data_IF_071964419781
#
_entry.id   IF_071964419781
#
_cell.length_a   1.000
_cell.length_b   1.000
_cell.length_c   1.000
_cell.angle_alpha   90.00
_cell.angle_beta   90.00
_cell.angle_gamma   90.00
#
_symmetry.space_group_name_H-M   'P 1'
#
loop_
_entity.id
_entity.type
_entity.pdbx_description
1 polymer ?
#
# COMPACT_ATOMS: atom_id res chain seq x y z
N UNK A 1 18.67 -1.55 3.18
CA UNK A 1 18.07 -3.05 3.24
C UNK A 1 17.01 -3.53 2.40
N UNK A 2 16.69 -4.53 2.45
CA UNK A 2 15.53 -5.21 1.91
C UNK A 2 14.61 -5.06 3.08
N UNK A 3 14.96 -5.27 3.99
CA UNK A 3 13.84 -6.06 5.49
C UNK A 3 12.91 -4.37 5.18
N UNK A 4 11.78 -4.35 5.87
CA UNK A 4 10.83 -2.91 5.49
C UNK A 4 10.55 -3.02 6.75
N UNK A 5 11.50 -3.02 8.01
CA UNK A 5 11.18 -2.55 8.95
C UNK A 5 11.59 -1.27 9.89
N UNK A 6 10.62 0.01 9.43
CA UNK A 6 11.21 1.33 9.43
C UNK A 6 11.19 1.65 10.88
N UNK A 7 10.21 1.09 11.64
CA UNK A 7 10.28 1.26 13.11
C UNK A 7 12.03 1.06 13.62
N UNK A 8 12.17 -0.57 13.16
CA UNK A 8 13.52 -0.47 13.81
C UNK A 8 14.81 -0.12 13.49
N UNK A 9 14.75 0.21 12.18
CA UNK A 9 15.57 1.15 11.52
C UNK A 9 15.44 2.68 12.13
N UNK A 10 14.53 2.89 12.41
CA UNK A 10 14.74 4.74 13.00
C UNK A 10 15.57 4.59 14.66
N UNK A 11 14.63 3.33 14.96
CA UNK A 11 15.12 3.27 16.21
C UNK A 11 17.09 3.16 16.41
N UNK A 12 17.64 2.40 14.98
CA UNK A 12 18.84 1.98 15.05
C UNK A 12 19.62 3.28 14.83
N UNK A 13 19.02 3.83 13.89
CA UNK A 13 19.64 5.29 13.31
C UNK A 13 19.85 6.23 14.53
N UNK A 14 18.68 6.48 15.06
CA UNK A 14 18.94 7.45 16.47
C UNK A 14 19.92 6.91 17.62
N UNK A 15 20.33 5.78 17.64
CA UNK A 15 21.15 5.10 18.56
C UNK A 15 22.66 5.09 18.34
N UNK A 16 22.64 4.89 16.55
CA UNK A 16 24.24 5.07 15.73
C UNK A 16 24.55 6.50 15.98
N UNK A 17 23.59 7.66 15.92
CA UNK A 17 23.68 8.76 15.97
C UNK A 17 24.16 9.06 17.33
N UNK A 18 23.52 8.53 18.11
CA UNK A 18 24.18 9.25 19.69
C UNK A 18 25.72 8.65 19.62
N UNK A 19 25.67 7.82 19.56
CA UNK A 19 27.36 6.60 19.40
C UNK A 19 28.29 7.41 18.75
N UNK A 20 28.03 8.31 17.66
CA UNK A 20 28.80 9.11 16.73
C UNK A 20 29.40 10.52 17.68
N UNK A 21 27.61 10.95 18.38
CA UNK A 21 27.64 12.00 18.79
C UNK A 21 28.61 12.10 20.53
N UNK A 22 28.79 10.59 21.01
CA UNK A 22 29.28 10.57 22.27
C UNK A 22 30.85 9.73 22.22
N UNK A 23 31.37 9.38 20.42
CA UNK A 23 32.40 8.97 20.16
C UNK A 23 32.95 7.71 20.59
N UNK A 24 31.92 6.64 20.80
CA UNK A 24 31.35 5.87 20.55
C UNK A 24 31.99 4.67 19.67
N UNK A 25 33.13 5.12 18.95
CA UNK A 25 33.25 3.92 17.53
C UNK A 25 33.31 2.71 17.85
N UNK A 26 33.85 2.35 19.05
CA UNK A 26 33.93 0.54 19.25
C UNK A 26 32.21 0.19 19.24
N UNK A 27 31.55 0.78 20.24
CA UNK A 27 30.25 0.08 20.14
C UNK A 27 29.21 0.20 19.08
N UNK A 28 29.82 1.00 18.49
CA UNK A 28 29.02 1.60 17.23
C UNK A 28 29.80 0.45 16.34
N UNK A 29 30.54 -0.04 16.21
CA UNK A 29 30.96 -1.11 15.05
C UNK A 29 31.04 -2.15 15.54
N UNK A 30 31.04 -2.69 16.89
CA UNK A 30 30.27 -4.30 17.06
C UNK A 30 29.11 -4.10 17.21
N UNK A 31 27.94 -3.14 16.97
CA UNK A 31 26.71 -3.30 16.80
C UNK A 31 26.22 -2.92 15.62
N UNK A 32 27.15 -2.67 14.66
CA UNK A 32 26.78 -2.92 12.79
C UNK A 32 27.17 -4.11 12.94
N UNK A 33 28.43 -4.56 13.20
CA UNK A 33 29.13 -6.18 12.82
C UNK A 33 28.18 -6.91 13.29
N UNK A 34 27.23 -7.06 14.83
CA UNK A 34 26.63 -7.93 14.63
C UNK A 34 24.98 -7.92 14.62
N UNK A 35 25.05 -6.95 13.89
CA UNK A 35 23.39 -6.32 12.96
C UNK A 35 23.98 -7.02 11.56
N UNK A 36 24.77 -7.18 10.91
CA UNK A 36 25.16 -7.41 10.14
C UNK A 36 25.54 -9.15 9.51
N UNK A 37 25.95 -9.58 10.66
CA UNK A 37 26.23 -11.12 10.98
C UNK A 37 24.86 -11.95 11.41
N UNK A 38 23.79 -10.82 11.48
CA UNK A 38 22.43 -11.62 12.08
C UNK A 38 21.63 -11.84 11.33
N UNK A 39 21.87 -13.55 11.22
CA UNK A 39 20.74 -14.03 10.20
C UNK A 39 19.57 -13.49 10.16
N UNK A 40 18.43 -13.58 8.97
CA UNK A 40 17.45 -12.95 8.87
C UNK A 40 17.01 -13.53 9.93
N UNK A 41 16.15 -12.58 11.28
CA UNK A 41 14.93 -13.19 12.30
C UNK A 41 13.68 -13.33 11.61
N UNK A 42 13.27 -14.51 12.25
CA UNK A 42 11.34 -14.93 11.67
C UNK A 42 10.94 -13.66 12.42
N UNK A 43 9.38 -13.52 12.13
CA UNK A 43 8.16 -13.09 12.76
C UNK A 43 8.16 -13.53 13.96
N UNK A 44 8.53 -12.10 14.62
CA UNK A 44 7.76 -11.92 16.43
C UNK A 44 9.34 -12.44 17.11
N UNK A 45 10.32 -12.60 16.46
CA UNK A 45 12.05 -13.50 17.42
C UNK A 45 12.20 -11.97 17.95
N UNK A 46 12.37 -12.57 19.09
CA UNK A 46 13.27 -11.11 19.70
C UNK A 46 14.76 -10.62 19.06
N UNK A 47 15.02 -9.70 19.03
CA UNK A 47 16.39 -9.41 18.23
C UNK A 47 17.29 -8.30 19.56
N UNK A 48 18.20 -9.07 20.60
CA UNK A 48 18.53 -7.99 21.29
C UNK A 48 19.97 -7.43 20.36
N UNK A 49 19.88 -5.94 19.94
CA UNK A 49 21.25 -5.61 19.79
C UNK A 49 21.55 -4.57 20.96
N UNK A 50 22.60 -5.30 22.01
CA UNK A 50 23.13 -4.85 23.08
C UNK A 50 22.51 -3.69 23.68
N UNK A 51 21.96 -2.82 23.10
CA UNK A 51 20.85 -1.45 24.01
C UNK A 51 19.67 -1.74 24.03
N UNK A 52 18.97 -2.32 23.04
CA UNK A 52 17.41 -2.25 22.73
C UNK A 52 16.99 -3.82 21.94
N UNK A 53 15.83 -4.18 22.79
CA UNK A 53 15.18 -5.26 22.14
C UNK A 53 13.82 -5.33 20.95
N UNK A 54 14.29 -5.63 19.89
CA UNK A 54 13.27 -5.24 18.94
C UNK A 54 12.62 -6.75 18.18
N UNK A 55 10.85 -6.55 18.18
CA UNK A 55 10.54 -7.91 18.10
C UNK A 55 9.61 -7.56 16.48
N UNK A 56 10.52 -8.49 15.16
CA UNK A 56 9.98 -8.56 14.06
C UNK A 56 8.81 -8.68 13.60
N UNK A 57 8.39 -7.66 13.18
CA UNK A 57 6.64 -7.21 12.87
C UNK A 57 5.87 -8.15 11.90
N UNK A 58 4.65 -8.92 12.00
CA UNK A 58 3.97 -9.47 11.00
C UNK A 58 3.47 -8.45 10.14
N UNK A 59 2.85 -9.02 8.93
CA UNK A 59 2.71 -8.21 7.10
C UNK A 59 1.48 -7.35 7.77
N UNK A 60 0.64 -6.81 8.91
CA UNK A 60 0.29 -6.11 8.83
C UNK A 60 0.47 -5.00 9.61
N UNK A 61 1.53 -5.05 10.46
CA UNK A 61 2.26 -4.39 11.99
C UNK A 61 3.21 -2.99 11.13
N UNK A 62 4.15 -3.75 10.22
CA UNK A 62 4.89 -2.60 9.63
C UNK A 62 4.37 -1.37 8.94
N UNK A 63 2.94 -1.90 8.91
CA UNK A 63 2.46 -1.08 7.61
C UNK A 63 1.60 0.36 8.56
N UNK A 64 1.90 -0.02 10.30
CA UNK A 64 1.14 1.03 11.20
C UNK A 64 1.81 2.26 11.53
N UNK A 65 3.24 2.68 11.12
CA UNK A 65 3.92 4.05 11.54
C UNK A 65 3.73 4.93 10.60
N UNK A 66 3.90 4.37 9.18
CA UNK A 66 3.59 5.34 7.95
C UNK A 66 2.39 5.45 7.80
N UNK A 67 1.56 4.52 8.47
CA UNK A 67 -0.07 5.11 7.95
C UNK A 67 -0.51 5.78 8.89
N UNK A 68 -0.54 5.77 10.26
CA UNK A 68 -0.63 6.54 10.92
C UNK A 68 -0.24 7.92 10.29
N UNK A 69 0.82 8.49 10.17
CA UNK A 69 1.62 9.65 9.81
C UNK A 69 0.92 10.00 8.86
N UNK A 70 0.31 9.13 7.63
CA UNK A 70 -0.51 9.22 6.57
C UNK A 70 -1.85 10.16 6.71
N UNK A 71 -2.39 9.70 7.90
CA UNK A 71 -3.82 9.50 8.39
C UNK A 71 -4.07 10.92 9.08
N UNK A 72 -3.10 11.20 9.72
CA UNK A 72 -2.94 12.41 10.20
C UNK A 72 -2.55 13.60 9.30
N UNK A 73 -1.77 12.99 8.38
CA UNK A 73 -1.68 14.30 7.25
C UNK A 73 -2.77 14.50 6.15
N UNK A 74 -3.41 13.43 5.86
CA UNK A 74 -4.20 13.61 4.67
C UNK A 74 -5.32 13.52 4.86
N UNK A 75 -6.61 14.14 4.35
CA UNK A 75 -7.66 14.21 4.84
C UNK A 75 -8.80 12.94 4.34
N UNK A 76 -9.86 12.97 4.87
CA UNK A 76 -10.44 11.80 4.47
C UNK A 76 -10.84 11.18 3.04
N UNK A 77 -11.02 12.52 2.75
CA UNK A 77 -11.76 12.72 0.90
C UNK A 77 -10.30 12.42 0.26
N UNK A 78 -9.17 13.23 0.57
CA UNK A 78 -8.08 13.33 -0.47
C UNK A 78 -7.81 11.40 -0.33
N UNK A 79 -7.74 10.93 1.17
CA UNK A 79 -7.19 9.60 1.29
C UNK A 79 -8.32 8.54 0.27
N UNK A 80 -9.56 9.24 -0.32
CA UNK A 80 -10.65 8.60 -0.90
C UNK A 80 -9.99 8.62 -1.98
N UNK A 81 -9.64 9.31 -3.07
CA UNK A 81 -9.25 10.14 -4.27
C UNK A 81 -8.17 9.13 -4.47
N UNK A 82 -6.96 9.57 -3.46
CA UNK A 82 -5.51 8.71 -3.97
C UNK A 82 -6.14 7.37 -4.31
N UNK A 83 -6.80 6.56 -3.21
CA UNK A 83 -7.17 5.05 -3.38
C UNK A 83 -7.50 4.62 -4.40
N UNK A 84 -8.70 5.72 -5.03
CA UNK A 84 -9.47 5.53 -6.31
C UNK A 84 -8.53 5.19 -7.45
N UNK A 85 -7.59 6.40 -7.54
CA UNK A 85 -6.51 7.07 -8.46
C UNK A 85 -5.29 5.72 -8.45
N UNK A 86 -5.33 4.89 -7.05
CA UNK A 86 -4.43 4.13 -7.43
C UNK A 86 -5.35 2.79 -7.95
N UNK A 87 -6.22 2.27 -7.47
CA UNK A 87 -7.47 1.13 -8.36
C UNK A 87 -7.54 1.08 -10.01
N UNK A 88 -7.21 2.58 -10.35
CA UNK A 88 -7.27 2.79 -11.87
C UNK A 88 -5.66 2.87 -12.38
N UNK A 89 -4.86 2.57 -11.54
CA UNK A 89 -3.67 2.90 -11.94
C UNK A 89 -3.01 3.86 -12.73
N UNK A 90 -3.50 5.26 -11.67
CA UNK A 90 -3.19 6.64 -12.34
C UNK A 90 -1.59 6.82 -12.18
N UNK A 91 -0.78 7.89 -12.94
CA UNK A 91 0.21 8.08 -12.67
C UNK A 91 0.02 9.40 -11.64
N UNK A 92 0.72 8.98 -10.61
CA UNK A 92 0.52 9.78 -9.38
C UNK A 92 1.37 10.47 -8.30
N UNK A 93 1.29 11.99 -8.35
CA UNK A 93 2.64 12.36 -7.94
C UNK A 93 1.95 12.62 -5.73
N UNK A 94 2.65 12.16 -4.87
CA UNK A 94 2.65 12.79 -3.49
C UNK A 94 3.82 14.09 -3.34
N UNK A 95 3.20 15.55 -2.64
CA UNK A 95 3.73 16.29 -2.21
C UNK A 95 3.72 16.91 -1.00
N UNK A 96 4.93 17.12 -0.38
CA UNK A 96 4.73 18.22 1.20
C UNK A 96 6.71 18.68 1.23
N UNK A 97 6.42 19.24 1.71
CA UNK A 97 7.57 20.23 2.23
C UNK A 97 8.58 19.37 3.27
N UNK A 98 7.90 17.95 4.20
CA UNK A 98 8.69 17.64 5.06
C UNK A 98 8.77 16.08 4.71
N UNK A 99 10.25 15.28 4.55
CA UNK A 99 10.61 14.43 3.97
C UNK A 99 9.79 13.55 4.51
N UNK A 100 9.63 13.37 5.94
CA UNK A 100 8.76 12.40 6.65
C UNK A 100 7.59 11.77 6.22
N UNK A 101 7.03 13.42 6.48
CA UNK A 101 5.14 13.08 5.77
C UNK A 101 5.38 12.52 4.49
N UNK A 102 6.34 12.93 3.67
CA UNK A 102 6.15 12.77 2.18
C UNK A 102 6.32 10.99 2.03
N UNK A 103 7.40 10.37 2.90
CA UNK A 103 7.42 9.01 2.54
C UNK A 103 6.54 8.40 3.51
N UNK A 104 5.64 8.64 4.73
CA UNK A 104 5.04 7.59 5.07
C UNK A 104 3.56 8.27 4.50
N UNK A 105 3.55 9.40 3.87
CA UNK A 105 2.17 9.54 2.84
C UNK A 105 2.12 8.33 1.29
N UNK A 106 3.20 8.41 1.15
CA UNK A 106 3.82 7.70 0.13
C UNK A 106 3.34 6.21 0.56
N UNK A 107 4.46 5.50 1.18
CA UNK A 107 4.57 3.85 1.76
C UNK A 107 2.77 4.00 2.43
N UNK A 108 2.27 4.42 3.44
CA UNK A 108 0.67 4.57 4.19
C UNK A 108 -0.64 4.62 3.16
N UNK A 109 -0.06 5.52 1.91
CA UNK A 109 -1.11 5.17 0.60
C UNK A 109 -0.96 3.88 -0.08
N UNK A 110 0.62 3.35 -0.11
CA UNK A 110 0.24 1.97 -0.86
C UNK A 110 -0.23 0.90 0.00
N UNK A 111 -0.20 0.80 1.45
CA UNK A 111 -0.34 -0.41 2.32
C UNK A 111 -1.85 -0.47 2.03
N UNK A 112 -2.85 0.63 1.84
CA UNK A 112 -4.20 0.92 1.64
C UNK A 112 -4.53 -0.58 0.52
N UNK A 113 -3.73 -0.90 -0.61
CA UNK A 113 -3.74 -1.65 -1.37
C UNK A 113 -3.75 -3.28 -0.61
N UNK A 114 -3.72 -3.59 0.06
CA UNK A 114 -3.02 -5.21 0.90
C UNK A 114 -4.53 -5.73 0.12
N UNK A 115 -4.13 -6.42 -0.07
CA UNK A 115 -3.30 -7.83 -0.13
C UNK A 115 -2.59 -7.69 -1.74
N UNK A 116 -2.78 -6.83 -2.54
CA UNK A 116 -2.40 -6.05 -3.63
C UNK A 116 -1.34 -5.36 -3.15
N UNK A 117 -0.72 -5.26 -4.39
CA UNK A 117 0.62 -4.45 -4.16
C UNK A 117 1.52 -3.69 -5.65
N UNK A 118 1.60 -2.20 -5.45
CA UNK A 118 1.63 -1.21 -6.44
C UNK A 118 2.68 -2.31 -7.22
N UNK A 119 2.49 -1.88 -8.67
CA UNK A 119 3.27 -2.82 -9.37
C UNK A 119 4.45 -2.61 -10.25
N UNK A 120 3.93 -1.16 -10.82
CA UNK A 120 4.61 0.05 -11.49
C UNK A 120 5.87 0.97 -10.76
N UNK A 121 6.32 1.90 -11.41
CA UNK A 121 7.42 2.79 -11.03
C UNK A 121 6.88 3.25 -9.29
N UNK A 122 8.06 2.70 -8.34
CA UNK A 122 7.29 3.22 -7.23
C UNK A 122 8.84 3.92 -6.65
N UNK A 123 9.00 5.13 -5.93
CA UNK A 123 9.60 6.06 -5.71
C UNK A 123 9.27 7.21 -4.57
N UNK A 124 9.48 6.86 -3.43
CA UNK A 124 8.92 7.31 -2.31
C UNK A 124 9.42 8.73 -2.17
N UNK A 125 10.92 8.81 -2.52
CA UNK A 125 10.68 10.60 -2.61
C UNK A 125 12.13 10.62 -3.95
N UNK A 126 11.45 11.54 -4.79
CA UNK A 126 12.29 11.44 -5.81
C UNK A 126 13.03 12.84 -6.16
N UNK A 127 14.75 11.98 -6.36
CA UNK A 127 15.93 13.35 -6.54
C UNK A 127 15.85 13.77 -7.43
N UNK A 128 16.32 15.37 -7.40
CA UNK A 128 16.35 16.67 -8.56
C UNK A 128 17.02 15.92 -9.87
N UNK A 129 17.62 15.21 -9.81
CA UNK A 129 18.27 14.55 -11.28
C UNK A 129 17.62 13.67 -11.65
N UNK A 130 16.27 12.86 -10.97
CA UNK A 130 15.52 12.22 -11.90
C UNK A 130 14.30 12.97 -11.61
N UNK A 131 13.94 14.24 -12.01
CA UNK A 131 12.74 14.52 -12.50
C UNK A 131 12.37 13.94 -13.98
N UNK A 132 13.29 13.68 -14.57
CA UNK A 132 12.59 13.55 -15.96
C UNK A 132 11.81 11.87 -16.05
N UNK A 133 11.89 11.38 -14.74
CA UNK A 133 11.18 10.37 -14.78
C UNK A 133 9.70 10.67 -14.25
N UNK A 134 9.25 11.76 -13.78
CA UNK A 134 7.34 12.09 -13.67
C UNK A 134 6.85 12.21 -15.37
N UNK A 135 7.65 12.45 -16.38
CA UNK A 135 7.07 12.50 -17.81
C UNK A 135 7.09 11.12 -18.65
N UNK A 136 7.07 10.52 -17.68
CA UNK A 136 7.13 8.79 -18.02
C UNK A 136 5.63 8.17 -18.24
N UNK A 137 5.38 7.76 -19.49
CA UNK A 137 3.78 7.65 -19.33
C UNK A 137 2.91 6.37 -19.27
N UNK A 138 4.36 5.04 -18.62
CA UNK A 138 3.02 4.11 -17.72
C UNK A 138 3.07 4.96 -16.12
N UNK A 139 2.12 4.27 -15.59
CA UNK A 139 1.52 4.24 -14.27
C UNK A 139 2.75 4.67 -13.28
N UNK A 140 2.68 5.30 -12.64
CA UNK A 140 3.75 5.72 -11.28
C UNK A 140 3.42 6.41 -9.85
N UNK A 141 3.84 5.83 -9.11
CA UNK A 141 3.64 6.51 -7.47
C UNK A 141 4.64 7.05 -7.22
N UNK A 142 4.99 8.55 -7.12
CA UNK A 142 5.86 9.02 -7.04
C UNK A 142 5.94 10.08 -5.59
N UNK A 143 6.82 10.44 -4.74
CA UNK A 143 6.88 11.62 -3.85
C UNK A 143 7.70 12.44 -4.88
N UNK A 144 7.48 13.40 -4.17
CA UNK A 144 8.45 14.50 -4.95
C UNK A 144 8.23 15.88 -3.59
N UNK A 145 9.65 16.27 -3.48
CA UNK A 145 9.71 17.18 -2.34
C UNK A 145 8.80 18.58 -2.66
N UNK A 146 8.20 19.67 -1.82
CA UNK A 146 7.34 20.58 -3.08
C UNK A 146 8.48 21.74 -3.08
N UNK A 147 9.83 21.61 -3.00
CA UNK A 147 10.56 23.15 -3.41
C UNK A 147 10.50 21.78 -4.83
N UNK A 148 10.54 21.30 -5.47
CA UNK A 148 10.56 20.44 -6.68
C UNK A 148 9.85 20.51 -7.65
N UNK A 149 8.21 20.57 -6.50
CA UNK A 149 7.10 21.00 -7.48
C UNK A 149 6.76 21.67 -8.83
N UNK A 150 7.27 22.70 -8.53
CA UNK A 150 7.18 23.82 -9.74
C UNK A 150 8.28 23.20 -10.91
N UNK A 151 9.43 22.68 -10.97
CA UNK A 151 10.33 22.39 -12.04
C UNK A 151 9.49 20.85 -12.39
N UNK A 152 8.75 20.30 -11.81
CA UNK A 152 7.62 18.61 -11.85
C UNK A 152 6.60 19.92 -12.97
N UNK A 153 5.76 20.93 -12.49
CA UNK A 153 4.86 21.17 -13.36
C UNK A 153 5.14 22.62 -14.18
N UNK A 154 6.36 22.90 -14.36
CA UNK A 154 6.77 22.85 -15.83
C UNK A 154 7.41 22.21 -16.96
N UNK A 155 7.08 21.10 -16.59
CA UNK A 155 7.24 19.65 -17.80
C UNK A 155 5.68 19.61 -18.09
N UNK A 156 5.42 19.34 -19.32
CA UNK A 156 4.34 19.07 -19.90
C UNK A 156 3.78 17.63 -19.26
N UNK A 157 3.10 17.80 -18.57
CA UNK A 157 2.27 16.49 -17.19
C UNK A 157 1.49 16.51 -17.63
N UNK A 158 0.85 15.53 -18.75
CA UNK A 158 -0.58 15.44 -18.82
C UNK A 158 -0.73 13.66 -18.20
N UNK A 159 -2.12 14.09 -17.65
CA UNK A 159 -2.96 12.95 -16.86
C UNK A 159 -2.55 12.42 -15.90
N UNK A 160 -1.43 13.19 -14.85
CA UNK A 160 -1.27 13.34 -13.64
C UNK A 160 -2.10 13.92 -12.35
N UNK A 161 -1.84 12.59 -11.55
CA UNK A 161 -2.73 12.92 -10.43
C UNK A 161 -1.83 13.78 -9.10
N UNK A 162 -1.99 15.12 -8.82
CA UNK A 162 -1.10 15.51 -7.95
C UNK A 162 -1.77 15.81 -6.14
N UNK A 163 -1.34 15.30 -5.70
CA UNK A 163 -1.68 15.70 -3.70
C UNK A 163 -0.85 16.57 -3.38
N UNK A 164 -0.84 17.44 -3.17
CA UNK A 164 -0.12 18.23 -1.95
C UNK A 164 -0.53 18.24 -0.79
N UNK A 165 0.08 17.55 -0.10
CA UNK A 165 0.15 17.11 1.75
C UNK A 165 -0.20 18.29 2.83
N UNK A 166 0.99 19.41 2.04
CA UNK A 166 0.57 20.34 3.20
C UNK A 166 -0.78 21.19 3.19
N UNK A 167 -0.88 21.19 1.75
CA UNK A 167 -2.35 22.55 1.45
C UNK A 167 -3.53 21.14 1.56
N UNK A 168 -3.74 20.46 1.50
CA UNK A 168 -4.53 18.72 1.45
C UNK A 168 -5.30 19.31 -0.12
N UNK A 169 -4.56 19.85 -1.21
CA UNK A 169 -5.25 19.97 -2.38
C UNK A 169 -5.15 19.14 -3.52
N UNK A 170 -5.82 18.44 -3.76
CA UNK A 170 -5.63 17.13 -4.52
C UNK A 170 -6.19 17.94 -5.96
N UNK A 171 -4.89 17.58 -7.42
CA UNK A 171 -5.59 17.77 -8.51
C UNK A 171 -5.57 16.73 -9.10
N UNK A 172 -6.78 16.45 -10.26
CA UNK A 172 -6.77 15.30 -11.02
C UNK A 172 -7.55 15.35 -11.74
N UNK A 173 -7.12 15.09 -13.06
CA UNK A 173 -8.19 15.02 -14.65
C UNK A 173 -9.16 13.68 -14.63
N UNK A 174 -9.16 13.68 -13.73
CA UNK A 174 -10.04 12.08 -13.22
C UNK A 174 -11.34 11.68 -12.63
N UNK A 175 -12.47 11.27 -12.69
CA UNK A 175 -13.37 11.30 -11.54
C UNK A 175 -13.20 9.52 -11.30
N UNK A 176 -12.04 9.52 -11.34
CA UNK A 176 -12.13 7.87 -10.69
C UNK A 176 -12.70 7.14 -9.61
N UNK A 177 -13.02 7.98 -8.75
CA UNK A 177 -14.16 8.00 -7.28
C UNK A 177 -15.12 7.87 -7.46
N UNK A 178 -15.82 8.71 -8.59
CA UNK A 178 -17.11 8.16 -9.03
C UNK A 178 -17.25 6.85 -9.81
N UNK A 179 -16.43 6.26 -10.33
CA UNK A 179 -16.37 5.07 -10.74
C UNK A 179 -16.18 3.67 -10.14
N UNK A 180 -16.11 3.90 -8.40
CA UNK A 180 -15.92 3.05 -7.41
C UNK A 180 -17.57 3.02 -6.98
N UNK A 181 -17.81 1.88 -6.71
CA UNK A 181 -19.43 1.34 -5.82
C UNK A 181 -19.73 2.27 -4.95
N UNK A 182 -20.79 3.11 -5.03
CA UNK A 182 -20.82 4.26 -4.04
C UNK A 182 -21.70 3.98 -2.34
N UNK A 183 -21.74 2.55 -2.59
CA UNK A 183 -22.06 1.82 -1.13
C UNK A 183 -20.13 1.49 -0.40
N UNK A 184 -19.65 0.98 -0.98
CA UNK A 184 -18.90 0.54 -1.00
C UNK A 184 -17.68 1.81 -0.16
N UNK A 185 -17.68 3.07 -0.90
CA UNK A 185 -17.01 3.96 -0.76
C UNK A 185 -18.05 5.56 0.51
N UNK A 186 -19.35 4.93 0.39
CA UNK A 186 -19.59 5.54 1.31
C UNK A 186 -19.43 4.70 3.36
N UNK A 187 -19.39 3.11 3.13
CA UNK A 187 -18.97 2.54 4.20
C UNK A 187 -17.49 2.98 4.75
N UNK A 188 -16.45 3.09 3.79
CA UNK A 188 -15.36 3.28 3.98
C UNK A 188 -15.07 4.68 4.24
N UNK A 189 -15.67 5.85 3.74
CA UNK A 189 -15.82 7.21 4.25
C UNK A 189 -16.48 7.40 5.89
N UNK A 190 -17.17 6.57 6.01
CA UNK A 190 -18.21 6.57 7.60
C UNK A 190 -17.13 6.13 8.27
N UNK A 191 -16.40 4.91 8.16
CA UNK A 191 -15.66 4.30 9.09
C UNK A 191 -14.33 5.50 9.32
N UNK A 192 -13.90 5.88 8.66
CA UNK A 192 -12.76 6.76 8.39
C UNK A 192 -12.45 8.14 9.32
N UNK A 193 -14.53 8.35 9.01
CA UNK A 193 -14.52 9.87 10.26
C UNK A 193 -14.75 9.13 11.61
N UNK A 194 -14.64 7.81 11.91
CA UNK A 194 -15.23 7.39 13.44
C UNK A 194 -13.76 7.54 14.62
N UNK A 195 -13.87 8.29 15.23
CA UNK A 195 -12.79 8.70 16.42
C UNK A 195 -11.79 7.33 16.63
N UNK A 196 -12.71 6.01 16.35
CA UNK A 196 -12.79 4.32 17.12
C UNK A 196 -11.56 3.99 16.28
N UNK A 197 -11.69 4.67 14.84
CA UNK A 197 -10.84 3.90 13.39
C UNK A 197 -9.03 4.93 13.68
N UNK A 198 -9.30 5.80 14.46
CA UNK A 198 -7.57 6.45 14.43
C UNK A 198 -7.03 6.11 15.30
N UNK A 199 -7.40 5.11 15.88
CA UNK A 199 -6.63 4.24 16.94
C UNK A 199 -6.16 2.92 16.30
N UNK A 200 -5.13 2.25 16.89
CA UNK A 200 -4.75 0.74 16.77
C UNK A 200 -4.67 0.37 14.93
N UNK A 201 -5.48 -0.50 14.45
CA UNK A 201 -5.49 -1.16 13.25
C UNK A 201 -6.40 -0.90 12.58
N UNK A 202 -7.68 0.06 12.97
CA UNK A 202 -8.56 1.05 12.76
C UNK A 202 -8.83 1.03 10.62
N UNK A 203 -7.84 2.04 10.60
CA UNK A 203 -8.00 2.51 9.39
C UNK A 203 -7.34 1.57 8.39
N UNK A 204 -6.60 0.66 8.78
CA UNK A 204 -6.13 -1.02 7.81
C UNK A 204 -7.07 -1.93 7.68
N UNK A 205 -7.82 -1.92 8.75
CA UNK A 205 -8.49 -2.87 8.90
C UNK A 205 -10.10 -1.77 7.57
N UNK A 206 -10.22 -0.65 7.44
CA UNK A 206 -11.38 -0.33 6.97
C UNK A 206 -11.07 -0.60 5.13
N UNK A 207 -9.60 -0.35 5.24
CA UNK A 207 -9.25 -0.59 3.95
C UNK A 207 -9.58 -1.79 3.16
N UNK A 208 -8.79 -3.12 4.25
CA UNK A 208 -9.06 -4.32 4.22
C UNK A 208 -10.24 -4.64 3.87
N UNK A 209 -11.41 -4.10 4.25
CA UNK A 209 -12.57 -4.68 4.48
C UNK A 209 -13.03 -3.77 2.78
N UNK A 210 -12.34 -2.76 2.38
CA UNK A 210 -13.00 -2.30 0.76
C UNK A 210 -12.79 -2.99 0.06
N UNK A 211 -11.43 -3.67 0.28
CA UNK A 211 -10.08 -4.33 -0.98
C UNK A 211 -11.63 -5.92 -0.79
N UNK A 212 -12.08 -6.29 0.40
CA UNK A 212 -12.92 -7.56 0.71
C UNK A 212 -13.93 -7.24 -0.25
N UNK A 213 -14.90 -6.20 -0.22
CA UNK A 213 -15.95 -5.84 -0.87
C UNK A 213 -15.79 -5.98 -2.02
N UNK A 214 -14.60 -5.30 -2.95
CA UNK A 214 -14.66 -4.58 -4.31
C UNK A 214 -13.88 -6.09 -5.23
N UNK A 215 -13.03 -6.87 -4.20
CA UNK A 215 -12.26 -8.02 -4.95
C UNK A 215 -12.59 -9.35 -4.28
N UNK A 216 -13.13 -9.37 -3.55
CA UNK A 216 -14.11 -11.10 -2.74
C UNK A 216 -14.27 -12.10 -3.65
N UNK A 217 -15.36 -11.30 -4.65
CA UNK A 217 -15.75 -12.32 -5.26
C UNK A 217 -15.01 -13.17 -6.57
N UNK A 218 -13.48 -12.57 -6.21
CA UNK A 218 -12.50 -13.37 -7.23
C UNK A 218 -12.08 -15.19 -6.64
N UNK A 219 -13.08 -15.52 -5.75
CA UNK A 219 -12.74 -16.53 -5.25
C UNK A 219 -13.94 -17.31 -6.28
N UNK A 220 -15.05 -16.79 -6.01
CA UNK A 220 -16.42 -17.89 -7.06
C UNK A 220 -15.80 -17.63 -8.65
N UNK A 221 -14.62 -16.75 -9.34
CA UNK A 221 -14.15 -16.85 -10.46
C UNK A 221 -13.25 -17.88 -10.74
N UNK A 222 -12.38 -18.56 -9.64
CA UNK A 222 -11.78 -19.72 -9.72
C UNK A 222 -12.65 -20.74 -10.44
N UNK A 223 -11.96 -21.99 -11.63
CA UNK A 223 -12.20 -22.89 -11.73
C UNK A 223 -11.62 -24.35 -11.37
N UNK A 224 -12.30 -25.15 -10.89
CA UNK A 224 -11.93 -26.40 -10.56
C UNK A 224 -12.02 -27.63 -11.41
N UNK A 225 -10.98 -28.07 -11.88
CA UNK A 225 -11.09 -29.19 -13.30
C UNK A 225 -10.64 -30.41 -12.93
N UNK A 226 -10.76 -31.15 -12.61
CA UNK A 226 -10.15 -32.89 -12.07
C UNK A 226 -8.71 -32.42 -13.04
N UNK A 227 -7.73 -33.56 -12.91
CA UNK A 227 -6.32 -33.13 -13.27
C UNK A 227 -6.02 -32.13 -13.87
N UNK A 228 -6.57 -30.99 -13.98
CA UNK A 228 -6.19 -29.78 -14.80
C UNK A 228 -5.67 -28.73 -13.57
N UNK A 229 -4.81 -27.60 -13.56
CA UNK A 229 -4.25 -26.67 -12.80
C UNK A 229 -5.37 -25.80 -12.79
N UNK A 230 -5.43 -25.16 -11.55
CA UNK A 230 -6.93 -24.37 -11.13
C UNK A 230 -6.63 -23.18 -12.03
N UNK A 231 -7.49 -22.40 -12.51
CA UNK A 231 -7.47 -21.21 -13.23
C UNK A 231 -8.28 -20.06 -13.02
N UNK A 232 -8.15 -18.76 -13.08
CA UNK A 232 -9.17 -17.57 -13.01
C UNK A 232 -9.81 -17.50 -14.22
N UNK A 233 -11.12 -17.20 -14.11
CA UNK A 233 -12.31 -16.81 -15.16
C UNK A 233 -12.68 -15.81 -15.23
N UNK A 234 -12.09 -14.92 -16.16
CA UNK A 234 -11.93 -13.48 -16.25
C UNK A 234 -14.11 -12.99 -16.56
N UNK A 235 -14.47 -13.61 -17.43
CA UNK A 235 -15.73 -13.75 -17.82
C UNK A 235 -16.33 -13.82 -16.50
N UNK A 236 -16.33 -15.45 -15.67
CA UNK A 236 -17.56 -14.71 -14.62
C UNK A 236 -17.12 -14.11 -13.14
N UNK A 237 -16.09 -13.35 -13.53
CA UNK A 237 -15.46 -12.56 -12.42
C UNK A 237 -15.82 -11.19 -12.84
N UNK A 238 -16.21 -10.68 -13.91
CA UNK A 238 -16.91 -9.42 -14.35
C UNK A 238 -18.13 -9.75 -14.19
N UNK A 239 -18.73 -10.57 -14.75
CA UNK A 239 -20.31 -11.28 -14.50
C UNK A 239 -21.03 -10.89 -13.12
N UNK A 240 -21.51 -9.35 -12.94
CA UNK A 240 -21.85 -8.84 -11.76
C UNK A 240 -23.69 -8.51 -11.82
N UNK A 241 -24.25 -8.62 -11.17
CA UNK A 241 -25.69 -7.93 -11.43
C UNK A 241 -26.03 -6.32 -11.11
N UNK A 242 -24.94 -5.90 -10.22
CA UNK A 242 -24.41 -4.20 -10.44
C UNK A 242 -23.86 -4.07 -11.46
N UNK A 243 -24.58 -2.98 -12.53
CA UNK A 243 -23.72 -2.45 -13.69
C UNK A 243 -22.37 -1.86 -13.39
N UNK A 244 -22.20 -0.88 -12.34
CA UNK A 244 -21.16 0.21 -11.30
C UNK A 244 -20.30 -0.99 -11.50
N UNK A 245 -20.49 -2.07 -10.51
CA UNK A 245 -19.39 -3.24 -9.95
C UNK A 245 -18.98 -3.88 -11.37
N UNK A 246 -20.41 -4.41 -12.62
CA UNK A 246 -19.80 -5.01 -13.55
C UNK A 246 -18.43 -3.92 -14.24
N UNK A 247 -18.83 -2.75 -14.48
CA UNK A 247 -18.03 -1.77 -14.97
C UNK A 247 -16.46 -1.34 -14.28
N UNK A 248 -16.77 -1.77 -13.16
CA UNK A 248 -15.51 -1.86 -11.94
C UNK A 248 -14.83 -3.01 -12.27
N UNK A 249 -15.33 -3.85 -12.24
CA UNK A 249 -14.62 -5.37 -12.37
C UNK A 249 -14.12 -6.07 -13.51
N UNK A 250 -14.64 -5.04 -14.88
CA UNK A 250 -14.09 -5.34 -16.34
C UNK A 250 -12.91 -4.04 -16.81
N UNK A 251 -12.59 -3.23 -15.77
CA UNK A 251 -11.64 -2.52 -15.38
C UNK A 251 -10.76 -3.22 -14.36
N UNK A 252 -10.68 -3.75 -13.40
CA UNK A 252 -9.65 -4.53 -12.35
C UNK A 252 -9.14 -5.41 -13.18
N UNK A 253 -9.48 -6.21 -13.88
CA UNK A 253 -9.15 -7.43 -14.40
C UNK A 253 -8.17 -7.08 -15.67
N UNK A 254 -7.92 -5.79 -15.76
CA UNK A 254 -7.01 -5.16 -17.04
C UNK A 254 -6.11 -4.34 -16.03
N UNK A 255 -5.54 -4.34 -14.53
CA UNK A 255 -5.23 -4.13 -13.35
C UNK A 255 -3.72 -4.88 -13.23
N UNK A 256 -2.17 -4.57 -13.27
CA UNK A 256 -0.97 -5.15 -13.18
C UNK A 256 -1.24 -5.35 -11.69
N UNK A 257 -1.71 -4.62 -10.64
CA UNK A 257 -1.68 -5.15 -9.51
C UNK A 257 -2.99 -6.35 -9.22
N UNK A 258 -3.96 -6.66 -9.93
CA UNK A 258 -4.79 -7.69 -9.91
C UNK A 258 -4.31 -8.63 -10.28
N UNK A 259 -3.46 -8.85 -11.54
CA UNK A 259 -3.04 -9.89 -12.06
C UNK A 259 -2.00 -10.45 -11.19
N UNK A 260 -1.34 -9.25 -10.68
CA UNK A 260 -0.19 -10.11 -9.94
C UNK A 260 -0.73 -10.60 -8.67
N UNK A 261 -1.41 -10.13 -7.91
CA UNK A 261 -2.35 -11.24 -6.90
C UNK A 261 -3.25 -12.24 -7.27
N UNK A 262 -3.97 -12.21 -8.44
CA UNK A 262 -4.42 -13.58 -8.68
C UNK A 262 -3.62 -14.47 -9.62
N UNK A 263 -2.81 -14.58 -9.92
CA UNK A 263 -1.27 -15.14 -9.99
C UNK A 263 -0.56 -15.64 -9.18
N UNK A 264 -0.22 -14.66 -8.15
CA UNK A 264 0.32 -15.64 -6.89
C UNK A 264 -0.70 -16.26 -6.06
N UNK A 265 -2.10 -16.04 -6.36
CA UNK A 265 -2.74 -17.00 -5.65
C UNK A 265 -2.63 -18.05 -6.25
N UNK A 266 -2.78 -18.18 -7.85
CA UNK A 266 -2.98 -19.87 -8.40
C UNK A 266 -1.58 -20.25 -8.03
N UNK A 267 -0.65 -19.53 -8.16
CA UNK A 267 0.35 -20.46 -7.85
C UNK A 267 0.44 -21.32 -6.29
N UNK A 268 0.01 -20.51 -5.31
CA UNK A 268 -0.06 -21.07 -4.27
C UNK A 268 -1.35 -22.38 -4.22
N UNK A 269 -2.36 -22.12 -4.88
CA UNK A 269 -3.38 -23.35 -4.99
C UNK A 269 -2.53 -24.47 -5.64
N UNK A 270 -2.36 -24.20 -6.71
CA UNK A 270 -1.32 -25.08 -7.58
C UNK A 270 -0.38 -25.87 -6.78
N UNK A 271 0.54 -25.41 -6.81
CA UNK A 271 1.15 -25.92 -5.52
C UNK A 271 1.13 -26.56 -4.09
N UNK A 272 -0.29 -26.58 -4.05
CA UNK A 272 -1.01 -27.39 -3.34
C UNK A 272 -1.30 -26.59 -1.62
N UNK A 273 -0.42 -25.82 -1.52
CA UNK A 273 -0.52 -24.68 -0.12
C UNK A 273 -1.51 -23.87 -0.33
N UNK A 274 -2.14 -24.28 0.46
CA UNK A 274 -3.33 -23.15 0.88
C UNK A 274 -2.96 -22.25 1.37
N UNK A 275 -3.67 -21.18 1.84
CA UNK A 275 -3.46 -19.93 2.21
C UNK A 275 -4.53 -19.10 2.96
N UNK A 276 -3.90 -18.41 3.89
CA UNK A 276 -5.36 -18.20 4.90
C UNK A 276 -4.53 -16.84 5.60
N UNK A 277 -5.06 -15.77 4.91
CA UNK A 277 -4.42 -14.04 5.23
C UNK A 277 -5.42 -13.42 5.53
N UNK A 278 -5.66 -11.91 6.49
CA UNK A 278 -6.24 -11.37 6.55
C UNK A 278 -7.37 -10.66 5.55
N UNK A 279 -6.91 -11.03 4.77
CA UNK A 279 -8.15 -10.57 3.34
C UNK A 279 -8.92 -11.72 3.56
N UNK A 280 -8.09 -13.25 3.41
CA UNK A 280 -9.35 -14.19 3.28
C UNK A 280 -10.23 -13.99 4.31
N UNK A 281 -9.67 -13.74 5.51
CA UNK A 281 -10.74 -14.15 6.72
C UNK A 281 -11.64 -12.90 6.62
N UNK A 282 -10.91 -11.77 6.53
CA UNK A 282 -12.26 -10.75 5.93
C UNK A 282 -13.08 -11.10 4.89
N UNK A 283 -12.71 -11.59 3.83
CA UNK A 283 -13.95 -12.30 2.90
C UNK A 283 -14.72 -13.32 3.28
N UNK A 284 -14.85 -13.93 3.98
CA UNK A 284 -15.51 -14.57 5.13
C UNK A 284 -16.16 -14.17 5.91
N UNK A 285 -16.05 -13.09 6.45
CA UNK A 285 -16.03 -12.68 7.89
C UNK A 285 -17.62 -11.28 6.95
N UNK A 286 -17.04 -11.14 6.07
CA UNK A 286 -18.07 -10.16 5.16
C UNK A 286 -18.70 -10.74 4.29
N UNK A 287 -18.92 -11.83 4.47
CA UNK A 287 -19.89 -12.93 3.13
C UNK A 287 -19.54 -11.91 1.88
N UNK A 288 -17.99 -11.95 1.11
CA UNK A 288 -18.15 -11.02 -0.18
C UNK A 288 -18.18 -12.04 -0.62
N UNK A 289 -18.36 -13.49 -0.61
CA UNK A 289 -17.58 -14.79 -1.36
C UNK A 289 -19.05 -15.98 -1.09
N UNK A 290 -19.47 -16.49 -2.57
CA UNK A 290 -20.88 -16.99 -2.42
C UNK A 290 -22.07 -16.65 -2.71
N UNK A 291 -22.52 -16.94 -3.79
CA UNK A 291 -23.68 -16.43 -4.28
C UNK A 291 -24.97 -17.10 -3.75
N UNK A 292 -25.76 -16.27 -3.05
CA UNK A 292 -27.46 -16.47 -2.97
C UNK A 292 -27.69 -16.95 -4.52
#
# INVERSE_FOLDING_TARGET
SYLPWFEIYYKLLNTLADYLTKQQENDLNDMLNSLYDLPVPKPFTPVNLSVTVCYVPSVPVYLQRNLTEYFVAVDVNNMLQLYASMLHERRIIITSSKLSTLTACVHGATAMLFPMYWQHIFIPVLPPHLLDYCCAPMPYFVGVHLSLLERVRSRSLEDVVILNVDTNTLESPFDDLHNLPSDVVSSLKSKLKKQSTATGSGVARAFLRTQAALFGSYRDALRYKPGEPITFCEESFVNHRSSTLRSFLSMAVNLQLFKQFIDGRLAKLNAGRGFTDAFEEEITEGGFCGSE
#
